data_IF_034659382167
#
_entry.id   IF_034659382167
#
_cell.length_a   1.000
_cell.length_b   1.000
_cell.length_c   1.000
_cell.angle_alpha   90.00
_cell.angle_beta   90.00
_cell.angle_gamma   90.00
#
_symmetry.space_group_name_H-M   'P 1'
#
loop_
_entity.id
_entity.type
_entity.pdbx_description
1 polymer ?
#
# COMPACT_ATOMS: atom_id res chain seq x y z
N UNK A 1 -11.56 3.07 2.93
CA UNK A 1 -9.87 3.48 2.69
C UNK A 1 -10.18 5.15 1.93
N UNK A 2 -9.03 5.68 2.22
CA UNK A 2 -8.79 7.10 1.01
C UNK A 2 -7.35 6.79 0.82
N UNK A 3 -7.30 8.10 -0.11
CA UNK A 3 -5.94 8.95 -0.66
C UNK A 3 -5.13 8.80 0.32
N UNK A 4 -3.94 8.14 0.61
CA UNK A 4 -3.03 8.65 1.00
C UNK A 4 -1.96 9.59 0.76
N UNK A 5 -0.78 9.55 1.08
CA UNK A 5 0.70 10.11 0.88
C UNK A 5 0.80 9.85 -0.92
N UNK A 6 0.76 11.32 -1.29
CA UNK A 6 1.44 11.14 -3.02
C UNK A 6 2.40 12.05 -3.63
N UNK A 7 2.91 11.33 -4.41
CA UNK A 7 4.10 12.62 -4.43
C UNK A 7 4.74 11.82 -6.15
N UNK A 8 5.51 12.79 -6.69
CA UNK A 8 5.81 12.63 -8.47
C UNK A 8 4.11 13.55 -9.21
N UNK A 9 4.85 13.83 -10.55
CA UNK A 9 3.87 14.48 -11.10
C UNK A 9 2.63 13.82 -11.54
N UNK A 10 2.88 12.55 -11.87
CA UNK A 10 1.62 11.63 -12.73
C UNK A 10 1.86 10.67 -11.55
N UNK A 11 1.65 10.90 -10.30
CA UNK A 11 1.12 9.44 -9.29
C UNK A 11 0.02 9.87 -9.01
N UNK A 12 -0.79 8.70 -8.77
CA UNK A 12 -2.00 8.87 -8.12
C UNK A 12 -2.48 7.94 -7.72
N UNK A 13 -4.16 7.98 -7.26
CA UNK A 13 -4.63 6.63 -6.32
C UNK A 13 -5.99 6.88 -6.90
N UNK A 14 -6.29 5.75 -7.27
CA UNK A 14 -8.11 5.79 -8.06
C UNK A 14 -8.49 4.35 -7.46
N UNK A 15 -9.94 4.33 -7.49
CA UNK A 15 -10.46 3.71 -7.44
C UNK A 15 -11.22 2.41 -8.35
N UNK A 16 -11.16 1.32 -8.60
CA UNK A 16 -11.62 0.89 -9.58
C UNK A 16 -13.04 -0.26 -9.17
N UNK A 17 -13.37 -0.90 -9.78
CA UNK A 17 -15.03 -1.97 -9.41
C UNK A 17 -14.69 -3.18 -8.17
N UNK A 18 -13.24 -3.47 -8.47
CA UNK A 18 -12.46 -4.26 -7.54
C UNK A 18 -11.59 -4.43 -6.75
N UNK A 19 -10.81 -3.32 -7.03
CA UNK A 19 -9.63 -2.86 -6.19
C UNK A 19 -9.29 -1.30 -6.24
N UNK A 20 -8.27 -0.82 -5.38
CA UNK A 20 -7.59 0.46 -5.02
C UNK A 20 -6.01 0.84 -5.90
N UNK A 21 -6.31 1.27 -6.91
CA UNK A 21 -4.82 0.96 -7.47
C UNK A 21 -4.02 2.40 -6.75
N UNK A 22 -2.94 2.22 -6.95
CA UNK A 22 -2.19 3.37 -6.03
C UNK A 22 -0.65 3.01 -7.30
N UNK A 23 -0.73 3.97 -8.02
CA UNK A 23 0.64 5.04 -8.97
C UNK A 23 1.22 5.57 -8.60
N UNK A 24 2.67 5.10 -8.94
CA UNK A 24 3.60 6.10 -8.80
C UNK A 24 4.48 6.38 -10.05
N UNK A 25 4.95 7.35 -10.78
CA UNK A 25 5.50 7.88 -11.56
C UNK A 25 6.03 9.18 -11.55
N UNK A 26 7.20 9.70 -12.16
CA UNK A 26 7.18 10.86 -12.40
C UNK A 26 8.55 10.67 -13.20
N UNK A 27 8.00 11.82 -14.19
CA UNK A 27 8.84 11.48 -15.42
C UNK A 27 9.68 12.56 -15.43
N UNK A 28 9.82 13.61 -15.13
CA UNK A 28 10.91 14.40 -14.55
C UNK A 28 11.85 14.09 -13.84
N UNK A 29 12.06 13.92 -12.50
CA UNK A 29 12.45 12.97 -11.46
C UNK A 29 13.11 11.56 -11.45
N UNK A 30 12.31 10.64 -12.22
CA UNK A 30 12.35 9.64 -12.14
C UNK A 30 11.76 8.80 -10.67
N UNK A 31 11.00 9.38 -9.90
CA UNK A 31 10.87 8.94 -8.52
C UNK A 31 9.19 9.56 -8.29
N UNK A 32 8.57 8.91 -7.40
CA UNK A 32 6.99 8.89 -7.41
C UNK A 32 6.58 8.17 -6.11
N UNK A 33 5.64 8.60 -5.83
CA UNK A 33 5.28 8.01 -4.52
C UNK A 33 3.62 7.95 -4.59
N UNK A 34 2.59 6.52 -3.97
CA UNK A 34 1.41 7.00 -4.27
C UNK A 34 0.69 5.69 -3.35
N UNK A 35 0.22 6.27 -2.16
CA UNK A 35 -0.52 5.65 -1.25
C UNK A 35 -2.01 5.39 -1.20
N UNK A 36 -2.88 4.50 -0.40
CA UNK A 36 -3.55 4.29 -0.06
C UNK A 36 -3.98 3.21 1.18
N UNK A 37 -4.98 4.79 2.04
CA UNK A 37 -4.68 4.19 3.77
C UNK A 37 -6.18 3.81 4.33
N UNK A 38 -6.10 3.17 5.44
CA UNK A 38 -7.73 3.04 6.54
C UNK A 38 -7.58 4.76 6.54
N UNK A 39 -8.96 4.95 6.99
CA UNK A 39 -9.97 6.12 6.90
C UNK A 39 -9.60 5.75 8.51
N UNK A 40 -9.81 5.06 9.04
CA UNK A 40 -10.41 4.78 10.68
C UNK A 40 -8.68 3.78 11.24
N UNK A 41 -8.39 4.28 11.74
CA UNK A 41 -6.98 3.66 12.75
C UNK A 41 -7.88 2.04 13.14
N UNK A 42 -6.98 0.87 12.61
CA UNK A 42 -7.07 -0.68 12.88
C UNK A 42 -6.80 -1.01 14.27
N UNK A 43 -7.32 -1.57 15.21
CA UNK A 43 -6.60 -2.04 16.54
C UNK A 43 -5.72 -3.35 16.10
N UNK A 44 -4.92 -3.21 17.00
CA UNK A 44 -3.19 -4.09 16.46
C UNK A 44 -3.50 -5.25 17.61
N UNK A 45 -4.08 -4.86 18.88
CA UNK A 45 -3.72 -5.71 19.56
C UNK A 45 -4.24 -7.00 19.94
N UNK A 46 -3.37 -7.86 19.76
CA UNK A 46 -3.13 -9.49 19.79
C UNK A 46 -3.13 -10.04 18.27
N UNK A 47 -3.19 -9.17 17.30
CA UNK A 47 -2.45 -8.94 15.93
C UNK A 47 -1.49 -10.01 15.54
N UNK A 48 -1.13 -11.08 14.88
CA UNK A 48 -0.04 -11.46 14.33
C UNK A 48 0.42 -11.05 13.36
N UNK A 49 -0.68 -10.91 12.04
CA UNK A 49 -0.36 -10.66 10.52
C UNK A 49 -1.18 -9.67 10.52
N UNK A 50 -0.93 -8.76 9.40
CA UNK A 50 -1.78 -8.07 8.95
C UNK A 50 -1.53 -8.22 6.97
N UNK A 51 -2.54 -8.97 6.35
CA UNK A 51 -2.12 -9.64 5.33
C UNK A 51 -3.17 -8.58 4.40
N UNK A 52 -1.93 -8.51 3.11
CA UNK A 52 -2.47 -7.42 2.13
C UNK A 52 -2.66 -8.14 0.78
N UNK A 53 -3.93 -8.25 -0.14
CA UNK A 53 -4.07 -9.14 -1.11
C UNK A 53 -4.16 -7.77 -1.99
N UNK A 54 -3.30 -8.42 -3.03
CA UNK A 54 -2.58 -7.41 -4.29
C UNK A 54 -2.06 -7.91 -4.96
N UNK A 55 -2.17 -7.70 -6.59
CA UNK A 55 -1.25 -7.40 -7.53
C UNK A 55 -0.35 -6.24 -7.42
N UNK A 56 1.13 -6.64 -7.79
CA UNK A 56 1.99 -5.68 -8.43
C UNK A 56 2.41 -5.55 -9.60
N UNK A 57 2.49 -4.26 -10.44
CA UNK A 57 2.72 -3.96 -11.84
C UNK A 57 3.49 -2.91 -12.46
N UNK A 58 4.37 -3.33 -13.33
CA UNK A 58 5.08 -1.97 -13.65
C UNK A 58 6.34 -1.96 -13.71
N UNK A 59 7.62 -1.60 -14.37
CA UNK A 59 9.26 -1.75 -14.74
C UNK A 59 9.85 -2.74 -13.51
N UNK A 60 10.60 -4.10 -14.03
CA UNK A 60 10.90 -4.88 -13.13
C UNK A 60 11.78 -4.11 -12.74
N UNK A 61 12.34 -3.16 -12.47
CA UNK A 61 13.57 -2.38 -11.53
C UNK A 61 13.68 -2.66 -10.38
N UNK A 62 14.73 -3.23 -9.59
CA UNK A 62 15.02 -3.25 -8.17
C UNK A 62 14.34 -1.77 -7.42
N UNK A 63 14.73 -0.83 -8.20
CA UNK A 63 14.46 0.57 -7.16
C UNK A 63 13.52 1.13 -7.06
N UNK A 64 11.95 -0.02 -7.10
CA UNK A 64 10.65 0.15 -7.06
C UNK A 64 10.20 -1.26 -6.64
N UNK A 65 9.03 -0.45 -5.78
CA UNK A 65 8.54 -1.72 -4.84
C UNK A 65 6.83 -1.53 -4.48
N UNK A 66 6.06 -2.15 -4.22
CA UNK A 66 4.79 -2.71 -3.57
C UNK A 66 5.17 -2.45 -1.73
N UNK A 67 4.88 -1.34 -0.98
CA UNK A 67 5.21 -1.61 0.03
C UNK A 67 4.30 -1.54 1.15
N UNK A 68 4.35 -2.26 1.93
CA UNK A 68 2.72 -2.46 2.80
C UNK A 68 3.12 -1.92 4.08
N UNK A 69 2.53 -1.15 4.89
CA UNK A 69 2.85 -0.27 6.12
C UNK A 69 1.70 -0.76 7.31
N UNK A 70 2.07 -0.60 8.16
CA UNK A 70 1.30 -0.58 9.67
C UNK A 70 2.12 0.94 10.23
N UNK A 71 1.20 1.77 10.49
CA UNK A 71 1.78 3.01 11.47
C UNK A 71 0.70 3.72 12.20
N UNK A 72 1.32 4.11 13.14
CA UNK A 72 0.36 5.45 14.00
C UNK A 72 0.52 6.71 13.19
N UNK A 73 1.27 7.21 11.99
CA UNK A 73 0.85 8.25 10.98
C UNK A 73 0.20 7.81 9.82
N UNK A 74 -0.77 8.24 9.99
CA UNK A 74 -1.71 8.16 8.76
C UNK A 74 -1.47 8.55 7.30
N UNK A 75 -0.81 9.93 6.89
CA UNK A 75 -0.37 10.25 5.82
C UNK A 75 0.88 10.16 5.49
N UNK A 76 1.82 9.28 6.42
CA UNK A 76 3.37 9.72 6.09
C UNK A 76 3.53 9.24 4.55
N UNK A 77 5.28 9.34 4.47
CA UNK A 77 5.41 8.40 2.84
C UNK A 77 6.16 6.75 2.68
N UNK A 78 6.22 6.35 2.28
CA UNK A 78 6.76 5.04 2.59
C UNK A 78 7.99 4.48 3.05
N UNK A 79 9.00 6.02 3.75
CA UNK A 79 9.76 6.03 4.95
C UNK A 79 9.27 6.21 6.11
N UNK A 80 7.76 6.74 6.29
CA UNK A 80 7.49 6.73 7.84
C UNK A 80 6.48 5.36 7.76
N UNK A 81 6.93 4.63 8.99
CA UNK A 81 6.73 3.15 9.60
C UNK A 81 6.71 2.83 10.80
N UNK A 82 6.05 1.90 11.65
CA UNK A 82 5.65 1.56 12.61
C UNK A 82 6.54 0.10 12.53
N UNK A 83 5.46 -0.65 11.69
CA UNK A 83 6.04 -1.87 10.82
C UNK A 83 5.83 -1.86 9.67
N UNK A 84 6.80 -2.57 8.09
CA UNK A 84 6.62 -2.66 7.45
C UNK A 84 7.11 -3.87 6.68
N UNK A 85 6.72 -3.80 5.34
CA UNK A 85 6.93 -5.21 4.22
C UNK A 85 7.10 -5.03 2.85
N UNK A 86 7.87 -5.51 2.12
CA UNK A 86 7.68 -4.21 1.06
C UNK A 86 7.92 -5.86 -0.69
N UNK A 87 7.67 -5.67 -1.72
CA UNK A 87 7.76 -6.23 -2.88
C UNK A 87 8.28 -5.64 -4.31
N UNK A 88 9.43 -6.31 -4.67
CA UNK A 88 9.74 -5.65 -5.84
C UNK A 88 9.47 -6.43 -6.92
N UNK A 89 9.58 -7.85 -7.16
CA UNK A 89 9.50 -8.34 -7.86
C UNK A 89 7.81 -8.46 -8.37
N UNK A 90 7.39 -8.11 -9.86
CA UNK A 90 6.28 -8.44 -10.31
C UNK A 90 5.26 -9.22 -9.75
N UNK A 91 3.83 -9.31 -9.84
CA UNK A 91 3.34 -10.57 -10.06
C UNK A 91 2.06 -10.12 -9.89
N UNK A 92 1.38 -11.01 -10.26
CA UNK A 92 -0.28 -11.24 -10.65
C UNK A 92 -0.91 -11.23 -9.04
N UNK A 93 -2.15 -11.37 -8.85
CA UNK A 93 -3.09 -11.17 -7.80
C UNK A 93 -2.44 -12.45 -6.68
N UNK A 94 -1.88 -12.04 -6.01
CA UNK A 94 -1.32 -13.05 -4.64
C UNK A 94 -1.11 -12.63 -3.26
N UNK A 95 -1.01 -12.50 -2.15
CA UNK A 95 -0.99 -12.25 -0.69
C UNK A 95 0.50 -11.67 -0.33
N UNK A 96 0.68 -10.59 0.93
CA UNK A 96 1.81 -10.39 1.71
C UNK A 96 1.38 -10.05 2.73
N UNK A 97 1.93 -10.89 3.76
CA UNK A 97 2.02 -11.11 4.73
C UNK A 97 3.01 -10.08 5.67
N UNK A 98 2.96 -9.20 6.83
CA UNK A 98 3.17 -7.53 7.61
C UNK A 98 3.17 -8.66 8.85
N UNK A 99 3.88 -8.84 9.85
CA UNK A 99 3.99 -9.00 10.85
C UNK A 99 3.81 -8.05 11.88
N UNK A 100 3.02 -7.51 12.32
CA UNK A 100 2.75 -6.84 13.71
C UNK A 100 2.36 -7.07 14.62
N UNK A 101 3.22 -8.40 15.46
CA UNK A 101 3.29 -9.14 16.70
C UNK A 101 3.62 -8.48 17.50
N UNK A 102 4.35 -7.22 17.70
CA UNK A 102 5.15 -6.30 18.72
C UNK A 102 4.56 -5.16 18.88
N UNK A 103 3.24 -4.60 17.74
CA UNK A 103 2.21 -3.45 17.87
C UNK A 103 1.03 -3.95 18.94
N UNK A 104 0.48 -2.91 19.32
CA UNK A 104 -0.56 -2.75 19.75
C UNK A 104 -1.42 -1.65 20.08
N UNK A 105 -2.38 -1.61 20.49
CA UNK A 105 -3.62 -0.13 19.90
C UNK A 105 -3.56 0.05 18.50
N UNK A 106 -4.26 1.29 18.19
CA UNK A 106 -4.80 1.46 16.78
C UNK A 106 -3.66 2.13 16.27
N UNK A 107 -3.96 1.49 14.66
CA UNK A 107 -2.69 2.10 13.54
C UNK A 107 -3.23 1.91 12.21
N UNK A 108 -2.88 2.96 11.54
CA UNK A 108 -3.30 3.01 10.47
C UNK A 108 -2.25 1.83 8.84
N UNK A 109 -3.29 1.67 8.28
CA UNK A 109 -2.52 0.34 7.28
C UNK A 109 -2.66 1.16 5.96
N UNK A 110 -1.49 1.11 5.35
CA UNK A 110 -1.09 1.63 4.07
C UNK A 110 -0.25 0.72 3.10
N UNK A 111 -0.94 0.73 2.10
CA UNK A 111 -0.36 -0.27 0.72
C UNK A 111 0.65 1.26 -0.11
N UNK A 112 1.33 1.08 -0.64
CA UNK A 112 2.34 1.92 -1.81
C UNK A 112 2.79 1.34 -2.75
N UNK A 113 2.59 2.00 -3.79
CA UNK A 113 3.47 2.18 -5.06
C UNK A 113 4.35 3.11 -4.70
N UNK A 114 5.92 2.24 -5.13
CA UNK A 114 6.95 3.42 -5.24
C UNK A 114 7.75 3.67 -5.92
N UNK A 115 8.92 4.19 -6.52
CA UNK A 115 9.77 4.18 -7.58
C UNK A 115 10.78 4.97 -6.77
N UNK A 116 12.03 4.85 -6.38
CA UNK A 116 13.22 5.84 -6.10
C UNK A 116 13.94 6.51 -7.33
N UNK A 117 14.00 7.97 -7.30
CA UNK A 117 14.49 8.29 -8.35
C UNK A 117 15.48 7.86 -8.90
N UNK A 118 15.81 8.36 -10.41
CA UNK A 118 17.14 8.58 -11.13
C UNK A 118 16.65 7.52 -12.51
N UNK A 119 15.51 6.89 -12.67
CA UNK A 119 14.92 6.61 -14.09
C UNK A 119 13.77 6.69 -14.26
N UNK A 120 13.28 6.81 -15.15
CA UNK A 120 11.86 7.09 -15.43
C UNK A 120 11.26 5.38 -15.55
N UNK A 121 10.72 4.71 -14.71
CA UNK A 121 10.44 3.70 -14.37
C UNK A 121 9.38 3.97 -13.57
N UNK A 122 7.99 2.69 -13.54
CA UNK A 122 6.32 3.23 -12.89
C UNK A 122 6.46 1.59 -12.20
N UNK A 123 5.32 1.74 -11.14
CA UNK A 123 5.20 1.20 -10.01
C UNK A 123 3.37 1.18 -9.83
N UNK A 124 2.81 0.36 -10.14
CA UNK A 124 1.46 -0.04 -9.89
C UNK A 124 0.76 -1.14 -8.64
N UNK A 125 0.68 -0.62 -7.47
CA UNK A 125 0.25 -1.60 -6.79
C UNK A 125 -1.40 -1.42 -7.05
N UNK A 126 -2.39 -2.63 -6.82
CA UNK A 126 -3.79 -2.77 -7.39
C UNK A 126 -4.09 -3.52 -5.77
N UNK A 127 -4.63 -2.72 -5.26
CA UNK A 127 -4.93 -3.39 -3.57
C UNK A 127 -6.49 -3.97 -3.66
N UNK A 128 -6.74 -5.22 -3.33
CA UNK A 128 -7.89 -5.93 -3.31
C UNK A 128 -8.38 -6.40 -1.95
N UNK A 129 -7.86 -6.42 -1.12
CA UNK A 129 -8.16 -6.59 0.04
C UNK A 129 -7.36 -6.50 1.63
N UNK A 130 -7.70 -6.17 2.75
CA UNK A 130 -6.49 -6.25 3.64
C UNK A 130 -7.54 -7.12 5.52
N UNK A 131 -7.12 -8.21 5.34
CA UNK A 131 -7.15 -9.21 6.46
C UNK A 131 -6.47 -9.30 7.64
N UNK A 132 -6.76 -9.22 8.93
CA UNK A 132 -6.37 -9.35 10.01
C UNK A 132 -5.92 -10.97 10.50
N UNK A 133 -5.25 -11.30 10.65
CA UNK A 133 -4.43 -12.89 11.08
C UNK A 133 -5.85 -14.05 10.69
N UNK A 134 -6.13 -13.56 8.97
CA UNK A 134 -7.32 -14.37 8.46
C UNK A 134 -8.41 -13.50 8.02
N UNK A 135 -8.52 -12.60 9.01
CA UNK A 135 -10.37 -11.85 8.88
C UNK A 135 -10.05 -10.97 8.27
N UNK A 136 -11.19 -10.91 7.24
CA UNK A 136 -11.14 -9.56 6.16
C UNK A 136 -11.87 -8.62 6.85
N UNK A 137 -10.78 -7.20 7.01
CA UNK A 137 -11.22 -5.77 7.51
C UNK A 137 -11.35 -4.91 6.59
N UNK A 138 -10.88 -5.42 5.87
CA UNK A 138 -11.91 -4.80 4.30
C UNK A 138 -11.61 -5.19 2.57
N UNK A 139 -12.33 -4.51 1.90
CA UNK A 139 -12.81 -5.56 0.63
C UNK A 139 -13.38 -4.27 -0.35
N UNK A 140 -11.77 -4.00 -1.38
CA UNK A 140 -12.31 -2.96 -2.19
C UNK A 140 -13.43 -3.20 -3.17
N UNK A 141 -13.83 -4.67 -3.49
CA UNK A 141 -15.48 -5.37 -4.23
C UNK A 141 -16.68 -4.98 -3.88
N UNK A 142 -16.51 -4.99 -2.15
CA UNK A 142 -17.86 -5.24 -1.20
C UNK A 142 -18.48 -3.67 -0.91
N UNK A 143 -18.69 -3.16 -1.78
CA UNK A 143 -19.56 -1.31 -1.95
C UNK A 143 -18.69 -0.59 -0.77
N UNK A 144 -17.24 -0.85 -0.09
CA UNK A 144 -16.98 -0.37 0.73
C UNK A 144 -16.19 0.83 0.67
N UNK A 145 -16.97 1.95 0.80
CA UNK A 145 -16.12 3.13 0.32
C UNK A 145 -14.64 3.40 0.51
N UNK A 146 -14.40 3.77 -0.88
CA UNK A 146 -13.24 4.88 -0.76
C UNK A 146 -13.98 6.19 -0.55
N UNK A 147 -13.51 6.34 0.44
CA UNK A 147 -13.81 8.17 0.92
C UNK A 147 -12.84 9.04 1.16
#
# INVERSE_FOLDING_TARGET
MRKGYVWGSNSYVVKQSDHVECYAYNSSTGGGEAAVVTNIPVDLTGVSYVVFDYALEGSSDIQSDGIFIASSSQMGGAGTFDARTYRGSLTTRTTVSLSVSSLSGPYYLRAHASNNGGVAVWKRVRLYRILLDSKEIWNASAGGSYV
#
